data_IF_467397065659
#
_entry.id   IF_467397065659
#
_cell.length_a   1.000
_cell.length_b   1.000
_cell.length_c   1.000
_cell.angle_alpha   90.00
_cell.angle_beta   90.00
_cell.angle_gamma   90.00
#
_symmetry.space_group_name_H-M   'P 1'
#
loop_
_entity.id
_entity.type
_entity.pdbx_description
1 polymer ?
#
# COMPACT_ATOMS: atom_id res chain seq x y z
N UNK A 1 -19.84 9.46 0.65
CA UNK A 1 -19.82 11.02 1.33
C UNK A 1 -19.92 10.20 2.66
N UNK A 2 -18.50 10.35 2.82
CA UNK A 2 -18.21 9.97 4.66
C UNK A 2 -18.10 11.25 5.18
N UNK A 3 -19.24 11.79 6.37
CA UNK A 3 -19.71 12.88 6.99
C UNK A 3 -18.86 12.87 7.54
N UNK A 4 -17.94 13.88 7.36
CA UNK A 4 -17.38 14.65 8.99
C UNK A 4 -18.15 15.98 8.97
N UNK A 5 -19.07 15.50 9.97
CA UNK A 5 -19.98 16.84 10.70
C UNK A 5 -20.64 17.74 9.59
N UNK A 6 -21.18 17.48 8.93
CA UNK A 6 -22.84 18.37 8.53
C UNK A 6 -22.40 20.13 8.85
N UNK A 7 -20.96 20.69 8.48
CA UNK A 7 -21.32 22.07 8.32
C UNK A 7 -19.97 22.43 7.08
N UNK A 8 -19.56 21.59 6.41
CA UNK A 8 -18.85 22.33 5.54
C UNK A 8 -18.83 21.39 4.21
N UNK A 9 -19.58 21.89 2.97
CA UNK A 9 -19.19 21.74 1.84
C UNK A 9 -18.02 21.91 1.05
N UNK A 10 -17.05 20.50 1.41
CA UNK A 10 -16.01 20.65 1.13
C UNK A 10 -15.34 19.30 0.36
N UNK A 11 -15.06 19.29 -1.02
CA UNK A 11 -14.69 18.17 -1.39
C UNK A 11 -13.64 17.74 -1.04
N UNK A 12 -13.44 16.11 -0.25
CA UNK A 12 -12.19 15.55 0.29
C UNK A 12 -12.28 14.39 -0.24
N UNK A 13 -10.48 13.98 -0.52
CA UNK A 13 -10.35 12.44 -0.48
C UNK A 13 -9.20 11.96 0.11
N UNK A 14 -9.21 10.65 0.24
CA UNK A 14 -8.22 10.09 1.41
C UNK A 14 -6.62 10.22 0.56
N UNK A 15 -5.92 10.45 1.85
CA UNK A 15 -4.43 9.96 1.44
C UNK A 15 -4.26 9.11 0.86
N UNK A 16 -3.50 9.34 -0.47
CA UNK A 16 -3.39 7.45 -1.46
C UNK A 16 -2.30 6.82 -0.49
N UNK A 17 -1.01 8.11 0.05
CA UNK A 17 0.05 6.59 0.50
C UNK A 17 -0.28 6.55 2.08
N UNK A 18 -1.45 6.93 2.91
CA UNK A 18 -1.83 6.54 4.38
C UNK A 18 -2.88 5.67 3.79
N UNK A 19 -3.74 5.64 2.82
CA UNK A 19 -4.41 4.28 2.45
C UNK A 19 -3.96 3.35 2.28
N UNK A 20 -2.45 3.48 1.26
CA UNK A 20 -1.88 1.92 1.23
C UNK A 20 -1.02 1.78 2.20
N UNK A 21 -0.36 2.50 3.32
CA UNK A 21 -0.10 2.18 4.34
C UNK A 21 -1.49 1.63 5.06
N UNK A 22 -2.49 1.47 5.25
CA UNK A 22 -3.64 0.61 6.12
C UNK A 22 -3.65 -0.52 5.38
N UNK A 23 -3.80 -0.64 4.26
CA UNK A 23 -3.43 -1.77 3.63
C UNK A 23 -2.97 -3.03 3.69
N UNK A 24 -1.46 -2.43 4.07
CA UNK A 24 -0.08 -3.03 4.29
C UNK A 24 -0.73 -3.31 5.71
N UNK A 25 -1.08 -2.98 6.81
CA UNK A 25 -1.48 -3.20 7.59
C UNK A 25 -2.42 -4.33 7.86
N UNK A 26 -3.58 -4.04 7.06
CA UNK A 26 -4.91 -4.61 6.95
C UNK A 26 -4.37 -6.51 6.59
N UNK A 27 -3.55 -6.57 5.92
CA UNK A 27 -3.31 -7.61 5.22
C UNK A 27 -2.06 -8.70 5.87
N UNK A 28 -1.64 -7.91 6.62
CA UNK A 28 -0.68 -9.00 7.94
C UNK A 28 -1.36 -9.28 9.19
N UNK A 29 -1.48 -10.33 9.92
CA UNK A 29 -1.84 -10.75 10.86
C UNK A 29 -0.96 -9.68 12.20
N UNK A 30 -1.88 -8.83 12.55
CA UNK A 30 -1.62 -8.79 14.39
C UNK A 30 -0.35 -9.71 15.01
N UNK A 31 -0.68 -11.10 14.84
CA UNK A 31 0.50 -11.85 15.82
C UNK A 31 2.16 -11.77 15.04
N UNK A 32 1.71 -11.98 13.97
CA UNK A 32 2.83 -12.40 12.91
C UNK A 32 3.93 -11.39 13.21
N UNK A 33 2.93 -10.02 12.51
CA UNK A 33 3.73 -9.02 12.95
C UNK A 33 4.74 -8.72 14.11
N UNK A 34 3.70 -8.78 15.19
CA UNK A 34 4.56 -8.42 16.75
C UNK A 34 5.45 -9.43 16.66
N UNK A 35 5.27 -10.69 16.12
CA UNK A 35 6.55 -11.79 16.46
C UNK A 35 7.97 -11.28 15.64
N UNK A 36 7.82 -11.06 14.46
CA UNK A 36 8.69 -10.01 13.95
C UNK A 36 9.48 -9.04 14.20
N UNK A 37 8.67 -7.85 15.27
CA UNK A 37 9.35 -6.87 15.93
C UNK A 37 9.59 -7.49 16.74
N UNK A 38 9.30 -8.47 17.63
CA UNK A 38 10.03 -8.95 18.97
C UNK A 38 11.55 -9.70 18.71
N UNK A 39 11.30 -10.57 17.63
CA UNK A 39 12.39 -11.02 17.17
C UNK A 39 13.58 -9.80 16.30
N UNK A 40 13.27 -8.59 15.91
CA UNK A 40 13.91 -8.03 15.71
C UNK A 40 14.48 -6.96 16.98
N UNK A 41 13.89 -6.41 17.56
CA UNK A 41 14.09 -5.45 18.88
C UNK A 41 15.00 -6.47 19.68
N UNK A 42 15.41 -7.71 19.78
CA UNK A 42 16.25 -8.69 20.79
C UNK A 42 17.29 -8.36 19.70
N UNK A 43 17.81 -8.23 18.83
CA UNK A 43 18.87 -7.53 18.01
C UNK A 43 19.49 -5.70 18.22
N UNK A 44 18.33 -5.69 18.37
CA UNK A 44 18.34 -3.73 18.69
C UNK A 44 18.63 -3.42 19.86
N UNK A 45 19.90 -4.00 20.41
CA UNK A 45 20.60 -3.17 21.67
C UNK A 45 22.08 -3.41 21.14
N UNK A 46 22.86 -1.85 21.82
CA UNK A 46 23.95 -1.44 21.42
C UNK A 46 25.08 -2.82 21.09
N UNK A 47 25.28 -3.85 21.91
CA UNK A 47 26.11 -5.06 21.81
C UNK A 47 25.41 -6.02 20.50
N UNK A 48 24.64 -6.53 20.55
CA UNK A 48 24.09 -7.30 19.23
C UNK A 48 23.58 -6.43 17.94
N UNK A 49 23.05 -4.83 17.68
CA UNK A 49 23.52 -4.01 16.69
C UNK A 49 24.94 -4.53 16.00
N UNK A 50 26.10 -4.39 17.35
CA UNK A 50 27.49 -4.24 16.55
C UNK A 50 27.98 -5.30 16.38
N UNK A 51 27.63 -6.37 16.98
CA UNK A 51 27.96 -7.70 16.88
C UNK A 51 27.67 -8.38 15.21
N UNK A 52 26.66 -7.71 15.01
CA UNK A 52 25.57 -8.03 13.84
C UNK A 52 26.44 -7.23 12.55
N UNK A 53 26.63 -6.06 12.74
CA UNK A 53 27.20 -5.14 12.18
C UNK A 53 29.08 -5.89 11.89
N UNK A 54 29.45 -6.19 12.64
CA UNK A 54 31.11 -6.93 12.36
C UNK A 54 31.55 -7.90 11.38
N UNK A 55 29.49 -8.72 11.61
CA UNK A 55 29.75 -9.68 10.63
C UNK A 55 29.42 -9.49 9.22
N UNK A 56 29.06 -8.46 8.85
CA UNK A 56 28.37 -7.62 7.25
C UNK A 56 26.60 -7.47 7.76
N UNK A 57 26.28 -7.59 8.57
CA UNK A 57 24.68 -7.71 8.77
C UNK A 57 24.54 -5.90 8.65
N UNK A 58 23.61 -5.63 8.57
CA UNK A 58 22.40 -4.54 8.67
C UNK A 58 21.97 -3.95 9.59
N UNK A 59 21.97 -2.59 10.29
CA UNK A 59 21.10 -1.87 11.26
C UNK A 59 19.29 -2.24 11.57
N UNK A 60 19.02 -2.60 12.34
CA UNK A 60 17.97 -2.97 12.95
C UNK A 60 17.01 -2.00 12.26
N UNK A 61 16.09 -2.75 11.67
CA UNK A 61 14.45 -2.08 11.27
C UNK A 61 13.65 -2.57 12.00
N UNK A 62 13.00 -1.51 13.13
CA UNK A 62 11.34 -1.93 13.22
C UNK A 62 10.39 -1.72 12.48
N UNK A 63 9.23 -2.18 11.93
CA UNK A 63 7.81 -2.28 12.05
C UNK A 63 7.29 -0.62 12.86
N UNK A 64 6.63 -0.13 12.64
CA UNK A 64 6.28 1.14 12.75
C UNK A 64 5.12 1.74 12.31
N UNK A 65 3.39 1.59 12.83
CA UNK A 65 2.52 2.36 12.33
C UNK A 65 2.40 3.87 11.68
N UNK A 66 3.43 4.36 12.29
CA UNK A 66 3.31 6.10 11.79
C UNK A 66 3.89 6.14 10.47
N UNK A 67 5.14 5.31 10.26
CA UNK A 67 6.48 5.40 8.71
C UNK A 67 5.52 4.36 7.90
N UNK A 68 6.04 4.98 6.66
CA UNK A 68 5.66 4.54 5.12
C UNK A 68 6.35 3.19 5.04
N UNK A 69 5.52 1.93 4.56
CA UNK A 69 6.38 0.81 3.62
C UNK A 69 7.26 0.14 5.34
N UNK A 70 6.70 0.37 6.19
CA UNK A 70 7.80 0.17 7.64
C UNK A 70 7.75 -1.39 7.67
N UNK A 71 6.49 -2.17 7.56
CA UNK A 71 6.35 -3.42 7.82
C UNK A 71 7.31 -4.59 6.67
N UNK A 72 6.94 -3.99 5.58
CA UNK A 72 8.06 -4.38 4.35
C UNK A 72 9.72 -4.37 4.67
N UNK A 73 9.60 -3.13 4.96
CA UNK A 73 11.54 -2.57 5.39
C UNK A 73 11.83 -3.58 6.65
N UNK A 74 10.99 -3.92 7.71
CA UNK A 74 11.72 -4.56 8.95
C UNK A 74 11.65 -6.16 8.84
N UNK A 75 10.84 -6.34 7.49
CA UNK A 75 10.53 -8.14 6.93
C UNK A 75 11.90 -8.63 6.47
N UNK A 76 12.12 -7.57 5.29
CA UNK A 76 13.46 -7.14 4.48
C UNK A 76 14.53 -7.54 5.29
N UNK A 77 14.47 -6.58 6.15
CA UNK A 77 15.76 -6.27 7.30
C UNK A 77 15.74 -7.50 8.10
N UNK A 78 15.07 -8.07 8.65
CA UNK A 78 14.93 -9.65 9.17
C UNK A 78 15.54 -10.65 7.99
N UNK A 79 14.94 -10.78 7.16
CA UNK A 79 15.27 -11.75 6.33
C UNK A 79 17.00 -11.89 5.97
N UNK A 80 16.90 -10.35 5.06
CA UNK A 80 18.64 -9.98 4.95
C UNK A 80 19.77 -10.90 6.33
N UNK A 81 19.08 -10.13 7.53
CA UNK A 81 20.05 -10.77 8.77
C UNK A 81 19.93 -11.98 9.50
N UNK A 82 18.95 -13.25 8.56
CA UNK A 82 18.69 -14.43 9.46
C UNK A 82 19.89 -15.20 9.56
N UNK A 83 20.38 -15.54 8.56
CA UNK A 83 21.61 -16.30 9.01
C UNK A 83 22.69 -15.75 9.73
N UNK A 84 23.12 -14.84 9.94
CA UNK A 84 23.86 -13.75 10.99
C UNK A 84 23.10 -13.69 12.34
N UNK A 85 21.91 -13.60 12.43
CA UNK A 85 21.40 -14.03 13.82
C UNK A 85 21.60 -14.95 14.09
N UNK A 86 21.25 -16.01 13.35
CA UNK A 86 21.19 -17.57 13.68
C UNK A 86 22.47 -17.87 14.59
N UNK A 87 23.50 -17.18 13.39
CA UNK A 87 25.06 -17.53 13.86
C UNK A 87 24.97 -16.74 15.18
N UNK A 88 25.19 -15.40 15.28
CA UNK A 88 24.91 -15.44 16.61
C UNK A 88 24.60 -15.72 18.23
N UNK A 89 23.35 -16.29 17.73
CA UNK A 89 23.00 -16.93 19.04
C UNK A 89 23.33 -18.23 19.12
N UNK A 90 23.93 -18.95 18.08
CA UNK A 90 24.55 -20.11 17.92
C UNK A 90 26.12 -20.22 18.59
N UNK A 91 26.80 -18.99 18.65
CA UNK A 91 28.10 -18.47 19.10
C UNK A 91 27.82 -17.75 20.38
N UNK A 92 26.43 -18.01 20.96
CA UNK A 92 26.29 -17.28 22.41
C UNK A 92 26.82 -15.78 22.73
N UNK A 93 26.20 -15.24 21.34
CA UNK A 93 27.04 -13.54 21.21
C UNK A 93 25.72 -12.88 21.66
N UNK A 94 24.73 -13.82 21.33
CA UNK A 94 23.17 -13.06 21.46
C UNK A 94 22.21 -14.19 22.70
N UNK A 95 21.52 -13.90 23.62
CA UNK A 95 21.05 -14.53 23.99
C UNK A 95 19.55 -14.25 24.14
N UNK A 96 18.83 -15.48 23.78
CA UNK A 96 16.95 -15.08 23.43
C UNK A 96 16.58 -15.78 24.03
N UNK A 97 14.91 -15.38 23.91
CA UNK A 97 13.81 -16.40 25.30
C UNK A 97 13.80 -17.40 24.12
N UNK A 98 13.49 -18.20 24.70
CA UNK A 98 12.89 -19.72 24.06
C UNK A 98 11.92 -20.20 22.47
N UNK A 99 11.03 -19.05 22.69
CA UNK A 99 10.37 -18.94 22.11
C UNK A 99 10.59 -17.77 20.81
N UNK A 100 11.63 -16.98 20.67
CA UNK A 100 12.41 -15.95 19.86
C UNK A 100 13.51 -16.99 19.10
N UNK A 101 14.12 -18.05 19.64
CA UNK A 101 15.07 -19.00 19.52
C UNK A 101 14.25 -19.98 18.25
N UNK A 102 13.12 -20.22 19.03
CA UNK A 102 12.73 -21.07 18.11
C UNK A 102 12.15 -21.03 16.59
N UNK A 103 11.80 -19.78 17.08
CA UNK A 103 11.10 -18.95 15.99
C UNK A 103 12.44 -18.28 15.08
N UNK A 104 13.46 -18.30 15.28
CA UNK A 104 14.49 -17.96 14.36
C UNK A 104 14.82 -19.17 13.80
N UNK A 105 15.14 -20.71 14.22
CA UNK A 105 15.52 -21.85 13.87
C UNK A 105 14.17 -22.07 13.00
N UNK A 106 13.15 -22.09 13.04
CA UNK A 106 11.79 -22.54 11.66
C UNK A 106 11.96 -21.84 10.38
N UNK A 107 12.49 -22.96 9.99
CA UNK A 107 12.41 -22.17 8.07
C UNK A 107 11.32 -21.64 7.65
N UNK A 108 9.93 -22.25 8.56
CA UNK A 108 8.70 -22.10 7.54
C UNK A 108 8.36 -20.74 8.02
N UNK A 109 9.36 -20.14 8.87
CA UNK A 109 8.67 -18.19 9.25
C UNK A 109 9.78 -17.73 8.10
N UNK A 110 10.64 -18.01 7.68
CA UNK A 110 12.04 -17.07 6.53
C UNK A 110 10.89 -17.32 5.34
N UNK A 111 10.15 -18.23 4.64
CA UNK A 111 9.23 -18.48 3.80
C UNK A 111 8.05 -17.46 4.11
N UNK A 112 7.07 -17.35 5.71
CA UNK A 112 5.84 -16.41 5.45
C UNK A 112 6.74 -15.16 5.04
N UNK A 113 7.47 -14.86 6.12
CA UNK A 113 8.37 -13.59 5.81
C UNK A 113 8.53 -13.33 4.07
N UNK A 114 9.04 -13.93 3.49
CA UNK A 114 9.62 -13.90 2.07
C UNK A 114 8.23 -13.70 1.57
N UNK A 115 6.99 -14.58 1.22
CA UNK A 115 5.16 -14.37 1.37
C UNK A 115 5.20 -12.89 1.21
N UNK A 116 5.29 -12.39 3.04
CA UNK A 116 4.58 -11.22 2.85
C UNK A 116 5.33 -10.07 2.42
N UNK A 117 6.32 -10.44 2.00
CA UNK A 117 7.60 -9.09 1.68
C UNK A 117 6.69 -9.18 -0.25
N UNK A 118 6.55 -10.32 -0.61
CA UNK A 118 6.03 -10.15 -2.20
C UNK A 118 4.62 -9.59 -2.06
N UNK A 119 3.87 -9.63 -0.82
CA UNK A 119 2.37 -9.07 -1.14
C UNK A 119 2.31 -7.46 -0.92
N UNK A 120 3.48 -7.00 -0.02
CA UNK A 120 3.39 -5.86 0.61
C UNK A 120 4.69 -4.84 -0.60
N UNK A 121 5.54 -5.61 -1.48
CA UNK A 121 6.03 -4.77 -2.50
C UNK A 121 5.81 -4.14 -3.39
N UNK A 122 4.08 -4.60 -4.14
CA UNK A 122 3.33 -3.68 -5.14
C UNK A 122 2.93 -2.68 -4.23
N UNK A 123 2.33 -3.17 -3.13
CA UNK A 123 1.75 -1.81 -1.98
C UNK A 123 2.61 -0.83 -2.03
N UNK A 124 3.95 -0.98 -1.73
CA UNK A 124 5.13 -0.35 -1.04
C UNK A 124 5.32 0.40 -2.35
N UNK A 125 5.28 0.23 -3.73
CA UNK A 125 5.51 1.18 -5.07
C UNK A 125 4.32 1.61 -5.25
N UNK A 126 2.95 1.58 -4.87
CA UNK A 126 2.58 2.77 -4.96
C UNK A 126 2.08 3.54 -3.56
N UNK A 127 2.49 3.46 -2.70
CA UNK A 127 2.49 4.39 -1.32
C UNK A 127 3.82 5.43 -1.91
N UNK A 128 5.37 4.67 -2.48
CA UNK A 128 6.12 5.47 -3.17
C UNK A 128 5.71 6.47 -4.51
N UNK A 129 4.88 6.75 -5.38
CA UNK A 129 4.33 7.05 -6.23
C UNK A 129 3.98 7.95 -5.73
N UNK A 130 2.89 7.47 -5.10
CA UNK A 130 1.78 8.46 -4.14
C UNK A 130 2.26 9.52 -3.22
N UNK A 131 3.86 9.55 -2.94
CA UNK A 131 4.39 10.22 -1.90
C UNK A 131 5.02 11.75 -2.29
N UNK A 132 5.33 11.18 -3.82
CA UNK A 132 6.03 12.01 -4.83
C UNK A 132 5.99 13.64 -4.59
N UNK A 133 6.21 14.48 -4.43
CA UNK A 133 5.76 15.60 -4.84
C UNK A 133 5.15 16.62 -5.82
N UNK A 134 5.23 15.79 -6.98
CA UNK A 134 4.59 16.08 -8.27
C UNK A 134 3.34 15.02 -8.57
N UNK A 135 2.92 13.81 -7.35
CA UNK A 135 2.08 13.42 -7.91
C UNK A 135 0.53 13.97 -7.70
N UNK A 136 -0.28 13.54 -8.82
CA UNK A 136 -1.62 13.94 -9.25
C UNK A 136 -2.65 13.31 -8.09
N UNK A 137 -3.49 13.76 -8.16
CA UNK A 137 -4.75 12.76 -7.73
C UNK A 137 -4.99 11.45 -9.01
N UNK A 138 -4.90 11.83 -10.48
CA UNK A 138 -5.08 11.34 -11.19
C UNK A 138 -4.08 9.96 -11.20
N UNK A 139 -2.71 10.29 -11.06
CA UNK A 139 -1.94 9.45 -10.77
C UNK A 139 -2.03 8.01 -9.51
N UNK A 140 -2.75 8.62 -8.48
CA UNK A 140 -2.84 8.22 -7.46
C UNK A 140 -4.02 7.16 -7.82
N UNK A 141 -5.07 7.37 -8.76
CA UNK A 141 -6.11 6.60 -9.15
C UNK A 141 -5.43 5.54 -10.03
N UNK A 142 -4.50 5.82 -10.81
CA UNK A 142 -4.56 5.05 -11.68
C UNK A 142 -3.48 4.02 -10.93
N UNK A 143 -2.38 4.07 -10.03
CA UNK A 143 -1.76 3.15 -9.30
C UNK A 143 -2.79 2.23 -8.64
N UNK A 144 -3.77 2.89 -8.08
CA UNK A 144 -4.85 1.94 -7.50
C UNK A 144 -5.75 0.93 -7.96
N UNK A 145 -5.51 1.13 -9.31
CA UNK A 145 -6.11 0.35 -10.13
C UNK A 145 -5.59 -0.70 -10.99
N UNK A 146 -4.10 0.19 -10.89
CA UNK A 146 -2.81 -0.88 -11.53
C UNK A 146 -2.21 -1.81 -10.02
N UNK A 147 -2.52 -1.66 -9.33
CA UNK A 147 -2.74 -2.36 -7.81
C UNK A 147 -2.86 -3.57 -8.11
N UNK A 148 -1.59 -4.71 -8.33
CA UNK A 148 -2.03 -6.35 -8.18
C UNK A 148 -1.21 -7.09 -7.50
N UNK A 149 -1.59 -7.68 -6.00
CA UNK A 149 -1.62 -8.33 -5.11
C UNK A 149 -1.83 -10.05 -5.54
N UNK A 150 -0.32 -10.39 -5.93
CA UNK A 150 -0.37 -12.32 -5.48
C UNK A 150 -1.09 -12.45 -4.65
N UNK A 151 -2.28 -12.81 -4.60
CA UNK A 151 -2.53 -14.01 -3.59
C UNK A 151 -3.74 -14.20 -3.99
N UNK A 152 -4.23 -15.86 -3.49
CA UNK A 152 -4.68 -17.29 -3.61
C UNK A 152 -6.20 -16.74 -2.29
N UNK A 153 -5.40 -16.12 -0.94
CA UNK A 153 -6.23 -16.07 0.14
C UNK A 153 -7.50 -14.82 -0.14
N UNK A 154 -8.79 -15.75 -0.20
CA UNK A 154 -10.30 -14.63 -0.62
C UNK A 154 -10.26 -13.60 0.69
N UNK A 155 -9.95 -13.95 2.01
CA UNK A 155 -10.14 -12.97 2.88
C UNK A 155 -9.02 -11.72 2.86
N UNK A 156 -7.73 -12.12 2.15
CA UNK A 156 -6.66 -10.68 1.92
C UNK A 156 -7.31 -10.27 0.27
N UNK A 157 -8.19 -10.95 -0.81
CA UNK A 157 -8.82 -10.15 -1.54
C UNK A 157 -9.82 -9.60 -1.22
N UNK A 158 -10.49 -9.86 -0.54
CA UNK A 158 -11.82 -8.93 0.23
C UNK A 158 -11.62 -7.96 0.81
N UNK A 159 -10.17 -7.86 1.93
CA UNK A 159 -9.44 -6.59 2.19
C UNK A 159 -9.46 -5.62 1.37
N UNK A 160 -8.71 -6.41 0.20
CA UNK A 160 -8.22 -5.16 -1.01
C UNK A 160 -9.45 -4.51 -1.72
N UNK A 161 -10.19 -5.13 -2.16
CA UNK A 161 -11.55 -4.96 -2.23
C UNK A 161 -12.31 -3.61 -1.70
N UNK A 162 -12.35 -4.01 -0.07
CA UNK A 162 -12.57 -3.05 0.58
C UNK A 162 -11.93 -2.07 0.84
N UNK A 163 -10.78 -1.99 0.94
CA UNK A 163 -10.16 -0.71 0.49
C UNK A 163 -10.01 -0.03 -0.86
N UNK A 164 -9.99 -0.51 -1.92
CA UNK A 164 -10.31 -0.13 -3.33
C UNK A 164 -11.57 0.49 -3.45
N UNK A 165 -12.80 -0.09 -2.95
CA UNK A 165 -13.79 1.04 -2.62
C UNK A 165 -13.90 1.89 -2.23
N UNK A 166 -13.12 1.93 -0.68
CA UNK A 166 -12.82 3.27 0.05
C UNK A 166 -11.85 4.54 -0.99
N UNK A 167 -10.88 4.17 -1.34
CA UNK A 167 -10.28 5.07 -2.74
C UNK A 167 -10.54 5.78 -3.36
N UNK A 168 -11.24 4.61 -4.51
CA UNK A 168 -11.32 4.89 -5.62
C UNK A 168 -13.04 5.74 -5.82
N UNK A 169 -12.68 6.91 -5.23
CA UNK A 169 -14.37 7.37 -4.96
C UNK A 169 -14.57 8.16 -6.87
N UNK A 170 -15.37 8.84 -6.73
CA UNK A 170 -16.12 9.90 -7.51
C UNK A 170 -14.85 11.20 -8.34
N UNK A 171 -14.27 11.76 -7.09
CA UNK A 171 -12.72 12.51 -7.17
C UNK A 171 -12.13 11.62 -8.03
N UNK A 172 -11.77 10.47 -7.56
CA UNK A 172 -10.72 10.12 -8.10
C UNK A 172 -11.20 9.56 -9.76
N UNK A 173 -11.62 8.86 -9.58
CA UNK A 173 -12.08 8.60 -10.95
C UNK A 173 -12.07 9.27 -12.09
N UNK A 174 -13.34 10.78 -11.58
CA UNK A 174 -12.99 12.09 -12.39
C UNK A 174 -11.44 12.14 -12.62
N UNK A 175 -11.03 12.42 -11.67
CA UNK A 175 -9.69 12.93 -12.20
C UNK A 175 -8.70 12.15 -13.02
N UNK A 176 -9.00 10.55 -13.32
CA UNK A 176 -8.09 9.70 -13.72
C UNK A 176 -8.93 10.05 -15.34
N UNK A 177 -10.07 10.05 -15.55
CA UNK A 177 -10.84 9.95 -16.98
C UNK A 177 -10.63 11.57 -17.80
N UNK A 178 -10.10 12.51 -16.68
CA UNK A 178 -9.62 13.93 -17.55
C UNK A 178 -8.53 13.95 -17.50
N UNK A 179 -7.27 12.95 -17.02
CA UNK A 179 -6.20 12.89 -17.46
C UNK A 179 -5.95 12.89 -18.77
N UNK A 180 -5.02 13.28 -19.26
CA UNK A 180 -4.75 13.22 -21.07
C UNK A 180 -4.02 12.59 -21.20
N UNK A 181 -3.09 11.60 -20.08
CA UNK A 181 -2.78 10.40 -20.59
C UNK A 181 -3.20 9.05 -20.07
N UNK A 182 -4.18 9.02 -18.74
CA UNK A 182 -4.65 7.97 -18.63
C UNK A 182 -6.23 7.83 -19.28
N UNK A 183 -7.06 8.99 -18.96
CA UNK A 183 -8.02 8.68 -19.82
C UNK A 183 -9.64 7.38 -19.38
N UNK A 184 -9.31 6.73 -18.26
CA UNK A 184 -10.37 6.27 -17.49
C UNK A 184 -9.71 4.83 -18.52
N UNK A 185 -8.48 4.65 -19.31
CA UNK A 185 -8.26 3.42 -20.11
C UNK A 185 -8.56 1.71 -18.88
N UNK A 186 -8.15 1.66 -17.82
CA UNK A 186 -8.29 0.78 -16.61
C UNK A 186 -9.40 0.45 -16.72
N UNK A 187 -10.69 1.11 -16.67
CA UNK A 187 -11.70 0.94 -16.12
C UNK A 187 -13.22 1.40 -17.38
N UNK A 188 -12.39 1.65 -18.00
CA UNK A 188 -13.51 2.41 -19.06
C UNK A 188 -14.66 1.50 -19.55
N UNK A 189 -14.43 0.09 -19.65
CA UNK A 189 -15.43 -1.22 -19.53
C UNK A 189 -16.51 -1.58 -18.42
N UNK A 190 -16.30 -0.24 -17.62
CA UNK A 190 -16.75 -0.94 -15.96
C UNK A 190 -18.05 0.31 -16.27
N UNK A 191 -19.28 -0.36 -16.42
CA UNK A 191 -20.37 0.78 -16.69
C UNK A 191 -20.56 1.56 -15.53
N UNK A 192 -20.62 1.12 -14.20
CA UNK A 192 -20.89 1.37 -13.14
C UNK A 192 -19.93 2.52 -12.48
N UNK A 193 -18.81 2.66 -12.82
CA UNK A 193 -17.39 3.43 -12.41
C UNK A 193 -17.89 4.40 -13.49
N UNK A 194 -17.89 4.47 -14.68
CA UNK A 194 -18.05 5.43 -15.89
C UNK A 194 -19.75 6.07 -15.35
N UNK A 195 -20.56 5.78 -15.16
CA UNK A 195 -21.57 6.08 -15.01
C UNK A 195 -22.46 6.63 -13.95
N UNK A 196 -22.24 5.73 -12.62
CA UNK A 196 -22.15 6.33 -11.64
C UNK A 196 -21.24 7.36 -11.03
N UNK A 197 -19.93 6.89 -11.23
CA UNK A 197 -19.14 7.59 -10.09
C UNK A 197 -18.59 8.89 -11.00
N UNK A 198 -18.70 8.79 -12.36
CA UNK A 198 -17.78 9.94 -13.40
C UNK A 198 -18.85 10.58 -13.63
N UNK A 199 -19.43 10.41 -14.85
CA UNK A 199 -20.26 11.52 -15.24
C UNK A 199 -21.29 12.10 -14.10
N UNK A 200 -22.19 11.40 -13.25
CA UNK A 200 -23.04 11.61 -11.94
C UNK A 200 -21.99 13.29 -11.59
N UNK A 201 -20.80 12.40 -11.00
CA UNK A 201 -20.13 13.71 -10.38
C UNK A 201 -19.64 14.76 -11.53
N UNK A 202 -19.39 14.75 -12.62
CA UNK A 202 -19.19 15.93 -13.94
C UNK A 202 -20.53 16.52 -13.75
N UNK A 203 -21.53 15.79 -13.83
CA UNK A 203 -22.77 16.48 -14.18
C UNK A 203 -23.32 17.96 -12.87
N UNK A 204 -23.33 16.92 -11.71
CA UNK A 204 -23.42 17.26 -10.02
C UNK A 204 -22.92 18.45 -9.67
N UNK A 205 -21.61 18.07 -9.71
CA UNK A 205 -20.78 18.77 -8.98
C UNK A 205 -19.84 19.78 -9.51
N UNK A 206 -19.85 19.72 -11.16
CA UNK A 206 -18.73 20.34 -12.01
C UNK A 206 -19.89 21.28 -13.20
N UNK A 207 -21.33 21.01 -13.06
CA UNK A 207 -21.82 21.37 -13.93
C UNK A 207 -21.77 21.06 -15.41
N UNK A 208 -20.94 20.05 -15.77
CA UNK A 208 -20.94 19.75 -17.01
C UNK A 208 -22.02 19.25 -17.95
N UNK A 209 -22.95 20.01 -18.46
CA UNK A 209 -24.17 19.35 -18.94
C UNK A 209 -24.24 18.81 -20.69
N UNK A 210 -23.16 19.12 -21.16
CA UNK A 210 -22.61 18.35 -22.42
C UNK A 210 -21.97 17.02 -22.58
N UNK A 211 -21.87 16.04 -21.68
CA UNK A 211 -21.26 14.70 -21.19
C UNK A 211 -22.63 13.96 -21.75
N UNK A 212 -22.43 13.43 -22.62
CA UNK A 212 -23.59 11.97 -23.18
C UNK A 212 -22.71 10.80 -22.70
N UNK A 213 -23.95 10.12 -21.98
CA UNK A 213 -23.85 8.75 -21.31
C UNK A 213 -23.18 7.81 -22.30
N UNK A 214 -22.80 7.96 -23.87
CA UNK A 214 -22.19 7.07 -24.70
C UNK A 214 -20.81 7.13 -24.53
N UNK A 215 -20.36 6.28 -23.98
CA UNK A 215 -18.77 6.32 -23.69
C UNK A 215 -17.71 6.62 -25.59
N UNK A 216 -18.48 7.57 -25.79
CA UNK A 216 -17.89 8.01 -27.21
C UNK A 216 -16.91 8.94 -27.00
N UNK A 217 -15.92 8.85 -26.49
CA UNK A 217 -14.63 9.74 -26.03
C UNK A 217 -14.26 10.29 -27.26
N UNK A 218 -14.37 10.49 -28.40
CA UNK A 218 -14.32 11.62 -29.22
C UNK A 218 -15.31 12.72 -29.43
N UNK A 219 -16.54 13.30 -28.60
CA UNK A 219 -16.88 14.11 -28.88
C UNK A 219 -15.83 15.05 -27.50
N UNK A 220 -14.93 14.47 -26.68
CA UNK A 220 -14.12 15.17 -25.33
C UNK A 220 -12.68 15.38 -25.93
N UNK A 221 -12.30 14.84 -26.82
CA UNK A 221 -11.51 15.17 -27.63
C UNK A 221 -11.45 16.72 -28.53
N UNK A 222 -12.71 16.95 -28.84
CA UNK A 222 -13.02 18.43 -30.40
C UNK A 222 -13.38 19.65 -29.00
N UNK A 223 -13.75 19.33 -27.82
CA UNK A 223 -14.84 20.38 -27.02
C UNK A 223 -13.81 20.73 -25.53
N UNK A 224 -12.93 20.36 -25.20
CA UNK A 224 -12.39 20.78 -24.08
C UNK A 224 -10.51 21.36 -24.80
N UNK A 225 -10.14 20.89 -25.56
CA UNK A 225 -8.50 21.36 -25.99
C UNK A 225 -8.74 22.52 -26.99
N UNK A 226 -9.34 23.50 -27.31
CA UNK A 226 -9.37 24.99 -27.84
C UNK A 226 -9.49 26.29 -26.69
N UNK A 227 -9.01 25.91 -25.69
CA UNK A 227 -8.26 27.09 -24.78
C UNK A 227 -6.80 27.15 -24.67
#
# INVERSE_FOLDING_TARGET
MMSMRKKVDIWHTTCHSHSGNLLAKDLVPETFAKKVNNLLRSFKTPGAEYELKQQGGSRIILACDTRWCSYRNAFRCLLKNLCLMQTLVAKKKVQLDSKSESLLKDPSFAIQLQDFILIFDPICQLINVCQRSNCRIADGCEEWLKLQIPTDNDEMQQKLNNRLSKVLTPIMLTSNFLHPQYRAKQFLHDEQRMKIMVFDFLKQELNVQCITDKPELDLYKKKFWYI
#
